data_IF_469027470147
#
_entry.id   IF_469027470147
#
_cell.length_a   1.000
_cell.length_b   1.000
_cell.length_c   1.000
_cell.angle_alpha   90.00
_cell.angle_beta   90.00
_cell.angle_gamma   90.00
#
_symmetry.space_group_name_H-M   'P 1'
#
loop_
_entity.id
_entity.type
_entity.pdbx_description
1 polymer ?
#
# COMPACT_ATOMS: atom_id res chain seq x y z
N UNK A 1 16.56 6.76 -10.72
CA UNK A 1 16.30 6.71 -8.74
C UNK A 1 14.98 6.62 -8.80
N UNK A 2 14.31 5.73 -7.49
CA UNK A 2 12.38 5.61 -7.82
C UNK A 2 12.05 7.51 -7.41
N UNK A 3 10.83 7.13 -7.53
CA UNK A 3 10.01 8.58 -7.47
C UNK A 3 10.23 9.83 -6.54
N UNK A 4 10.21 11.04 -7.44
CA UNK A 4 10.77 12.15 -7.41
C UNK A 4 9.96 13.07 -6.28
N UNK A 5 9.03 12.59 -5.84
CA UNK A 5 8.03 13.66 -5.01
C UNK A 5 8.92 13.58 -3.14
N UNK A 6 8.66 14.62 -3.01
CA UNK A 6 9.76 15.31 -1.75
C UNK A 6 8.41 15.28 -0.45
N UNK A 7 8.69 14.41 0.64
CA UNK A 7 8.02 15.09 2.04
C UNK A 7 7.95 15.72 2.33
N UNK A 8 8.63 17.15 2.54
CA UNK A 8 8.24 18.14 2.53
C UNK A 8 9.31 19.23 1.46
N UNK A 9 8.90 20.32 1.34
CA UNK A 9 9.80 21.47 0.40
C UNK A 9 11.21 21.12 0.31
N UNK A 10 11.84 21.20 1.95
CA UNK A 10 13.25 20.92 2.59
C UNK A 10 13.50 20.12 2.33
N UNK A 11 13.13 18.73 2.35
CA UNK A 11 13.67 17.17 2.41
C UNK A 11 13.95 16.75 1.14
N UNK A 12 15.42 15.89 1.28
CA UNK A 12 15.97 15.14 -0.14
C UNK A 12 15.70 13.63 -0.05
N UNK A 13 14.40 13.52 0.84
CA UNK A 13 13.88 11.96 0.72
C UNK A 13 12.57 11.98 0.61
N UNK A 14 12.25 11.30 -0.62
CA UNK A 14 10.90 11.18 -1.26
C UNK A 14 10.43 10.20 -0.75
N UNK A 15 8.90 10.43 -0.87
CA UNK A 15 7.93 9.55 -1.01
C UNK A 15 7.47 8.20 -1.06
N UNK A 16 7.91 7.46 -1.85
CA UNK A 16 8.72 6.45 -2.25
C UNK A 16 9.73 5.79 -1.27
N UNK A 17 11.16 6.39 -0.81
CA UNK A 17 11.60 6.02 0.12
C UNK A 17 11.44 5.58 1.55
N UNK A 18 10.42 6.90 1.72
CA UNK A 18 9.60 6.17 3.17
C UNK A 18 8.40 4.61 2.94
N UNK A 19 7.94 4.82 1.82
CA UNK A 19 7.15 4.13 1.22
C UNK A 19 7.04 2.78 1.03
N UNK A 20 8.86 2.55 0.37
CA UNK A 20 9.62 1.37 0.42
C UNK A 20 10.18 1.12 1.89
N UNK A 21 10.39 1.50 2.93
CA UNK A 21 11.05 1.88 4.10
C UNK A 21 9.56 0.77 4.75
N UNK A 22 8.39 1.53 4.78
CA UNK A 22 7.61 0.56 5.34
C UNK A 22 7.08 -0.36 4.89
N UNK A 23 6.95 -0.64 3.82
CA UNK A 23 6.67 -2.10 2.68
C UNK A 23 7.89 -2.96 3.42
N UNK A 24 9.15 -2.52 3.40
CA UNK A 24 10.86 -3.59 4.06
C UNK A 24 10.08 -3.80 5.71
N UNK A 25 9.40 -3.20 6.26
CA UNK A 25 9.33 -3.20 8.00
C UNK A 25 8.05 -3.92 7.90
N UNK A 26 7.12 -4.17 6.86
CA UNK A 26 6.01 -4.79 6.97
C UNK A 26 6.43 -6.66 6.51
N UNK A 27 7.46 -6.56 5.49
CA UNK A 27 7.98 -7.39 5.12
C UNK A 27 8.59 -8.31 5.96
N UNK A 28 9.43 -7.50 6.69
CA UNK A 28 10.05 -8.19 7.98
C UNK A 28 9.85 -9.24 8.69
N UNK A 29 8.68 -8.70 8.93
CA UNK A 29 7.52 -9.44 9.75
C UNK A 29 6.60 -10.48 9.83
N UNK A 30 6.30 -10.63 8.19
CA UNK A 30 5.08 -11.16 7.55
C UNK A 30 6.26 -12.35 7.01
N UNK A 31 5.76 -13.64 6.41
CA UNK A 31 6.60 -14.78 6.52
C UNK A 31 6.42 -15.58 4.96
N UNK A 32 5.71 -14.83 4.22
CA UNK A 32 5.31 -14.84 2.43
C UNK A 32 5.06 -13.51 2.38
N UNK A 33 5.93 -13.08 1.39
CA UNK A 33 5.47 -11.81 0.61
C UNK A 33 5.81 -11.37 -0.86
N UNK A 34 5.12 -10.59 -1.24
CA UNK A 34 5.24 -10.13 -2.29
C UNK A 34 5.64 -8.57 -2.51
N UNK A 35 6.71 -8.11 -2.76
CA UNK A 35 6.89 -6.56 -2.53
C UNK A 35 6.56 -6.34 -4.18
N UNK A 36 5.84 -5.17 -4.49
CA UNK A 36 5.71 -4.49 -5.75
C UNK A 36 5.91 -3.21 -5.64
N UNK A 37 7.29 -2.81 -6.14
CA UNK A 37 7.73 -1.43 -6.36
C UNK A 37 6.43 -1.07 -7.78
N UNK A 38 5.54 -0.07 -8.05
CA UNK A 38 4.74 -0.03 -9.32
C UNK A 38 4.48 1.57 -9.65
N UNK A 39 5.08 1.84 -10.46
CA UNK A 39 4.31 2.74 -11.75
C UNK A 39 4.33 2.54 -13.02
N UNK A 40 4.54 3.09 -14.28
CA UNK A 40 3.94 2.35 -15.61
C UNK A 40 4.47 0.80 -15.69
N UNK A 41 5.04 0.18 -14.69
CA UNK A 41 5.10 -1.71 -14.54
C UNK A 41 5.53 -1.46 -13.30
N UNK A 42 4.61 -2.92 -13.07
CA UNK A 42 5.13 -3.57 -11.62
C UNK A 42 6.69 -4.36 -11.58
N UNK A 43 7.50 -3.62 -10.93
CA UNK A 43 8.47 -4.32 -10.50
C UNK A 43 9.00 -5.14 -8.91
N UNK A 44 8.79 -6.44 -9.19
CA UNK A 44 8.75 -7.30 -8.25
C UNK A 44 10.29 -6.97 -7.60
N UNK A 45 10.39 -6.93 -6.45
CA UNK A 45 11.49 -7.28 -5.54
C UNK A 45 11.43 -8.19 -4.02
N UNK A 46 12.47 -8.70 -4.41
CA UNK A 46 12.58 -10.28 -3.67
C UNK A 46 13.12 -9.90 -2.33
N UNK A 47 12.56 -10.22 -1.17
CA UNK A 47 12.87 -9.59 -0.26
C UNK A 47 13.87 -10.80 0.42
N UNK A 48 14.87 -9.59 0.65
CA UNK A 48 16.22 -10.66 1.42
C UNK A 48 16.47 -10.89 2.67
N UNK A 49 15.83 -12.17 3.12
CA UNK A 49 15.79 -12.28 4.83
C UNK A 49 17.02 -12.78 5.32
N UNK A 50 17.98 -12.11 5.20
CA UNK A 50 19.56 -12.22 5.02
C UNK A 50 19.85 -10.95 5.62
N UNK A 51 19.05 -10.15 4.93
CA UNK A 51 19.98 -8.40 5.08
C UNK A 51 18.72 -7.97 6.13
N UNK A 52 19.09 -7.16 6.47
CA UNK A 52 18.10 -6.20 7.56
C UNK A 52 16.74 -5.25 6.70
N UNK A 53 16.31 -4.32 7.20
CA UNK A 53 15.25 -3.78 6.67
C UNK A 53 15.35 -2.49 5.62
N UNK A 54 16.89 -1.77 6.34
CA UNK A 54 17.53 -0.65 5.90
C UNK A 54 17.89 -1.10 4.33
N UNK A 55 18.94 -2.27 4.26
CA UNK A 55 19.51 -2.72 3.18
C UNK A 55 18.41 -2.91 2.25
N UNK A 56 17.16 -3.80 2.46
CA UNK A 56 16.07 -4.12 1.34
C UNK A 56 15.66 -2.67 0.99
N UNK A 57 15.49 -1.82 1.95
CA UNK A 57 14.89 -0.58 1.53
C UNK A 57 15.71 0.11 0.40
N UNK A 58 16.87 -0.07 0.37
CA UNK A 58 17.77 0.98 -0.19
C UNK A 58 17.83 -0.16 -2.03
N UNK A 59 17.76 -1.69 -1.86
CA UNK A 59 17.81 -2.01 -2.81
C UNK A 59 16.17 -2.17 -3.37
N UNK A 60 15.26 -1.99 -2.73
CA UNK A 60 13.83 -1.76 -3.56
C UNK A 60 13.72 -0.57 -4.16
N UNK A 61 14.45 0.47 -3.21
CA UNK A 61 14.40 1.66 -3.94
C UNK A 61 15.15 2.30 -5.19
N UNK A 62 16.40 1.27 -5.30
CA UNK A 62 16.97 1.25 -7.13
C UNK A 62 16.64 0.92 -7.57
N UNK A 63 15.72 -0.59 -7.48
CA UNK A 63 14.93 -1.49 -8.58
C UNK A 63 13.27 -0.87 -9.17
N UNK A 64 13.15 0.07 -7.57
CA UNK A 64 12.07 0.96 -8.05
C UNK A 64 12.52 2.20 -9.19
N UNK A 65 13.64 2.76 -9.44
CA UNK A 65 14.03 3.39 -10.20
C UNK A 65 13.18 3.15 -11.70
N UNK A 66 12.98 1.67 -12.33
CA UNK A 66 12.84 1.22 -13.53
C UNK A 66 11.39 1.18 -13.51
N UNK A 67 10.27 1.70 -12.21
CA UNK A 67 9.06 1.29 -12.51
C UNK A 67 8.07 2.14 -13.64
N UNK A 68 9.17 3.78 -13.79
CA UNK A 68 8.32 4.74 -14.50
C UNK A 68 7.56 5.50 -13.17
N UNK A 69 6.78 7.09 -13.70
CA UNK A 69 6.22 7.99 -13.27
C UNK A 69 4.90 7.87 -13.14
N UNK A 70 3.93 7.15 -13.44
CA UNK A 70 2.87 6.87 -13.39
C UNK A 70 2.47 6.16 -12.43
N UNK A 71 2.11 6.51 -11.46
CA UNK A 71 1.49 5.68 -9.97
C UNK A 71 0.17 4.46 -10.16
N UNK A 72 -0.35 4.18 -11.39
CA UNK A 72 -1.47 2.95 -11.82
C UNK A 72 -1.08 1.92 -12.16
N UNK A 73 -0.05 1.52 -13.63
CA UNK A 73 -0.13 0.49 -13.78
C UNK A 73 0.14 -0.41 -13.20
N UNK A 74 1.31 -0.28 -12.64
CA UNK A 74 1.79 -1.41 -11.84
C UNK A 74 0.52 -1.97 -10.74
N UNK A 75 0.24 -1.34 -9.99
CA UNK A 75 -1.64 -1.78 -9.01
C UNK A 75 -2.45 -2.63 -9.90
N UNK A 76 -2.64 -2.07 -11.00
CA UNK A 76 -3.57 -2.77 -12.04
C UNK A 76 -3.00 -4.36 -12.45
N UNK A 77 -2.12 -4.03 -13.00
CA UNK A 77 -1.28 -4.86 -13.27
C UNK A 77 -1.21 -6.50 -12.17
N UNK A 78 -0.99 -5.88 -10.69
CA UNK A 78 -0.81 -6.85 -9.29
C UNK A 78 -2.12 -7.25 -9.47
N UNK A 79 -3.61 -6.70 -9.37
CA UNK A 79 -4.65 -7.06 -9.16
C UNK A 79 -4.64 -7.97 -10.55
N UNK A 80 -4.75 -7.56 -11.36
CA UNK A 80 -5.35 -8.94 -12.78
C UNK A 80 -4.32 -10.02 -12.53
N UNK A 81 -3.15 -9.84 -12.27
CA UNK A 81 -2.47 -11.09 -12.21
C UNK A 81 -2.81 -11.69 -10.94
N UNK A 82 -3.40 -11.24 -9.97
CA UNK A 82 -3.92 -12.04 -8.76
C UNK A 82 -5.36 -12.65 -9.30
N UNK A 83 -6.08 -12.07 -10.05
CA UNK A 83 -7.52 -12.09 -10.38
C UNK A 83 -7.45 -13.62 -11.36
N UNK A 84 -6.42 -13.18 -12.19
CA UNK A 84 -6.36 -14.28 -13.95
C UNK A 84 -5.63 -15.50 -13.12
N UNK A 85 -4.44 -15.64 -12.29
CA UNK A 85 -3.66 -16.87 -11.83
C UNK A 85 -4.37 -17.25 -10.46
N UNK A 86 -5.80 -16.87 -10.20
CA UNK A 86 -6.14 -17.39 -8.07
C UNK A 86 -5.36 -16.59 -7.21
N UNK A 87 -4.06 -16.07 -7.63
CA UNK A 87 -3.54 -15.78 -6.43
C UNK A 87 -3.91 -15.39 -5.08
N UNK A 88 -4.02 -16.21 -3.66
CA UNK A 88 -4.39 -15.84 -2.89
C UNK A 88 -3.33 -15.07 -1.77
N UNK A 89 -4.37 -14.17 -1.71
CA UNK A 89 -3.50 -12.82 -0.62
C UNK A 89 -4.36 -12.24 0.42
N UNK A 90 -3.88 -12.73 1.48
CA UNK A 90 -4.35 -12.07 2.74
C UNK A 90 -4.09 -10.77 3.74
N UNK A 91 -3.34 -10.46 2.59
CA UNK A 91 -3.06 -8.81 3.33
C UNK A 91 -2.37 -7.89 1.89
N UNK A 92 -3.16 -7.20 1.82
CA UNK A 92 -2.76 -6.08 0.89
C UNK A 92 -2.01 -4.77 1.11
N UNK A 93 -0.88 -4.32 1.11
CA UNK A 93 -0.53 -2.92 1.62
C UNK A 93 -0.20 -2.58 0.50
N UNK A 94 -0.79 -1.12 0.15
CA UNK A 94 -0.82 0.00 -1.02
C UNK A 94 -0.02 1.39 0.18
N UNK A 95 0.81 1.56 -0.49
CA UNK A 95 1.81 2.94 -0.33
C UNK A 95 2.04 3.51 -0.92
N UNK A 96 1.71 4.89 -0.60
CA UNK A 96 1.99 5.97 -1.63
C UNK A 96 1.70 7.31 -1.08
N UNK A 97 2.04 8.40 -2.05
CA UNK A 97 1.51 9.44 -1.95
C UNK A 97 0.10 9.94 -2.28
N UNK A 98 -0.74 9.13 -2.54
CA UNK A 98 -1.78 9.23 -3.36
C UNK A 98 -2.26 10.39 -3.79
N UNK A 99 -1.49 10.56 -4.27
CA UNK A 99 -2.05 12.00 -5.71
C UNK A 99 -3.25 10.94 -6.33
N UNK A 100 -4.59 11.36 -5.59
CA UNK A 100 -5.85 11.13 -5.63
C UNK A 100 -6.26 12.60 -6.01
N UNK A 101 -6.01 13.48 -7.40
CA UNK A 101 -6.78 14.76 -7.43
C UNK A 101 -7.81 14.74 -6.81
N UNK A 102 -8.16 16.35 -7.47
CA UNK A 102 -8.89 17.39 -6.67
C UNK A 102 -10.26 17.26 -5.70
N UNK A 103 -10.30 16.34 -5.12
CA UNK A 103 -11.44 16.24 -3.92
C UNK A 103 -12.64 16.00 -4.34
N UNK A 104 -12.79 15.74 -5.37
CA UNK A 104 -14.26 16.03 -5.83
C UNK A 104 -14.24 14.05 -7.04
N UNK A 105 -13.05 13.94 -7.13
CA UNK A 105 -13.41 12.66 -8.27
C UNK A 105 -12.18 11.26 -8.24
N UNK A 106 -12.32 10.31 -8.00
CA UNK A 106 -11.21 9.33 -8.04
C UNK A 106 -10.42 9.58 -9.05
N UNK A 107 -9.09 10.34 -8.94
CA UNK A 107 -8.02 10.95 -10.28
C UNK A 107 -7.92 9.46 -10.98
N UNK A 108 -7.23 8.22 -9.77
CA UNK A 108 -6.46 6.89 -10.44
C UNK A 108 -7.62 6.71 -11.76
N UNK A 109 -8.42 7.39 -12.00
CA UNK A 109 -9.09 6.50 -13.33
C UNK A 109 -9.26 7.48 -14.53
N UNK A 110 -8.86 8.95 -14.52
CA UNK A 110 -8.38 10.28 -15.35
C UNK A 110 -6.97 9.77 -15.83
N UNK A 111 -5.77 9.26 -14.95
CA UNK A 111 -4.68 9.15 -15.21
C UNK A 111 -4.09 8.12 -16.04
N UNK A 112 -5.09 6.78 -15.78
CA UNK A 112 -4.82 5.28 -16.16
C UNK A 112 -5.48 5.87 -17.99
N UNK A 113 -4.47 4.83 -18.66
CA UNK A 113 -5.11 4.28 -19.90
C UNK A 113 -6.48 3.50 -19.93
N UNK A 114 -7.07 3.05 -18.76
CA UNK A 114 -7.82 1.94 -18.69
C UNK A 114 -9.26 3.09 -17.78
N UNK A 115 -10.38 2.49 -18.74
CA UNK A 115 -11.37 3.34 -18.48
C UNK A 115 -12.24 3.47 -16.97
N UNK A 116 -12.66 4.69 -16.81
CA UNK A 116 -13.46 5.31 -15.55
C UNK A 116 -14.32 3.78 -15.36
N UNK A 117 -14.47 3.94 -14.20
CA UNK A 117 -14.59 2.48 -13.24
C UNK A 117 -13.77 1.63 -12.86
N UNK A 118 -12.64 1.25 -13.50
CA UNK A 118 -11.85 0.10 -13.77
C UNK A 118 -11.25 -0.13 -12.48
N UNK A 119 -10.63 0.60 -11.76
CA UNK A 119 -10.08 0.34 -10.64
C UNK A 119 -11.27 -0.46 -9.80
N UNK A 120 -12.43 0.37 -9.47
CA UNK A 120 -13.76 -0.08 -8.22
C UNK A 120 -13.87 -1.83 -9.20
N UNK A 121 -13.79 -2.30 -10.13
CA UNK A 121 -14.67 -3.55 -11.19
C UNK A 121 -13.13 -4.16 -10.44
N UNK A 122 -11.85 -3.85 -10.90
CA UNK A 122 -10.95 -4.53 -10.46
C UNK A 122 -10.97 -5.65 -8.68
N UNK A 123 -11.03 -3.92 -7.83
CA UNK A 123 -11.12 -4.38 -7.06
C UNK A 123 -12.19 -5.52 -6.36
N UNK A 124 -13.55 -5.37 -7.15
CA UNK A 124 -14.59 -6.20 -6.61
C UNK A 124 -14.16 -7.75 -6.94
N UNK A 125 -13.34 -7.81 -8.66
CA UNK A 125 -13.27 -9.07 -8.99
C UNK A 125 -11.88 -9.69 -7.70
N UNK A 126 -11.28 -9.24 -7.79
CA UNK A 126 -9.83 -9.56 -6.68
C UNK A 126 -10.89 -10.00 -5.99
N UNK A 127 -11.50 -8.91 -4.97
CA UNK A 127 -12.38 -9.56 -3.65
C UNK A 127 -13.08 -10.95 -3.64
N UNK A 128 -13.46 -11.24 -4.32
CA UNK A 128 -14.37 -12.42 -4.90
C UNK A 128 -13.39 -13.45 -5.01
N UNK A 129 -12.48 -13.56 -5.14
CA UNK A 129 -11.16 -14.52 -5.25
C UNK A 129 -10.30 -14.27 -4.20
N UNK A 130 -10.34 -13.28 -2.96
CA UNK A 130 -10.23 -13.31 -1.87
C UNK A 130 -11.07 -12.31 -0.67
N UNK A 131 -11.96 -12.87 -0.62
CA UNK A 131 -13.11 -12.29 -0.06
C UNK A 131 -12.30 -11.89 1.70
N UNK A 132 -11.81 -12.32 2.28
CA UNK A 132 -10.77 -12.42 3.49
C UNK A 132 -9.62 -11.30 3.45
N UNK A 133 -9.22 -10.75 2.40
CA UNK A 133 -8.18 -9.91 2.28
C UNK A 133 -8.39 -8.87 3.03
N UNK A 134 -7.63 -8.50 4.23
CA UNK A 134 -7.23 -6.68 4.61
C UNK A 134 -6.46 -6.35 3.64
N UNK A 135 -6.92 -4.85 3.57
CA UNK A 135 -6.63 -4.02 2.47
C UNK A 135 -6.25 -2.87 3.79
N UNK A 136 -4.72 -2.38 3.11
CA UNK A 136 -4.40 -1.42 4.00
C UNK A 136 -3.84 -0.02 2.82
N UNK A 137 -4.25 0.67 3.06
CA UNK A 137 -3.93 1.94 1.97
C UNK A 137 -3.51 3.07 2.88
N UNK A 138 -1.97 3.42 2.84
CA UNK A 138 -1.19 4.33 3.32
C UNK A 138 -0.81 5.78 2.69
N UNK A 139 -1.59 6.58 2.71
CA UNK A 139 -1.45 7.77 2.35
C UNK A 139 0.25 8.63 2.99
N UNK A 140 1.40 9.05 2.47
CA UNK A 140 2.22 9.55 3.22
C UNK A 140 2.40 11.03 2.62
N UNK A 141 1.78 11.49 2.20
CA UNK A 141 1.52 13.09 2.06
C UNK A 141 0.49 13.63 2.57
N UNK A 142 -1.28 13.16 2.56
CA UNK A 142 -2.17 13.32 3.69
C UNK A 142 -3.01 14.34 2.67
N UNK A 143 -2.98 14.23 1.40
CA UNK A 143 -3.71 15.03 0.51
C UNK A 143 -5.63 15.18 0.18
N UNK A 144 -5.82 14.59 1.65
CA UNK A 144 -7.05 14.28 2.33
C UNK A 144 -8.26 12.97 0.91
N UNK A 145 -7.26 12.22 0.01
CA UNK A 145 -8.30 11.82 -0.83
C UNK A 145 -7.99 10.16 0.18
N UNK A 146 -8.71 9.38 -0.07
CA UNK A 146 -9.14 7.86 -0.29
C UNK A 146 -9.06 7.11 -1.46
N UNK A 147 -8.31 6.34 -1.42
CA UNK A 147 -8.42 5.31 -2.69
C UNK A 147 -9.58 3.92 -2.67
N UNK A 148 -9.35 3.46 -1.42
CA UNK A 148 -10.47 2.62 -1.67
C UNK A 148 -11.22 2.70 -0.80
N UNK A 149 -12.82 2.40 -0.80
CA UNK A 149 -14.43 2.19 -0.65
C UNK A 149 -14.11 1.93 0.93
N UNK A 150 -14.78 2.72 1.89
CA UNK A 150 -15.16 1.92 3.29
C UNK A 150 -15.10 0.44 3.43
N UNK A 151 -14.98 -0.15 4.33
CA UNK A 151 -15.50 -1.57 4.65
C UNK A 151 -14.96 -1.75 5.99
N UNK A 152 -15.48 -3.74 6.42
CA UNK A 152 -14.66 -3.87 7.03
C UNK A 152 -13.31 -4.43 7.50
N UNK A 153 -12.78 -4.87 6.20
CA UNK A 153 -11.71 -5.28 5.94
C UNK A 153 -10.83 -4.45 5.35
N UNK A 154 -11.46 -3.23 4.72
CA UNK A 154 -10.39 -1.96 4.48
C UNK A 154 -10.15 -1.31 5.22
N UNK A 155 -8.88 -0.46 5.53
CA UNK A 155 -8.58 0.52 6.30
C UNK A 155 -7.52 2.16 5.13
N UNK A 156 -8.39 2.97 5.40
CA UNK A 156 -7.55 4.20 4.71
C UNK A 156 -7.02 4.70 5.66
N UNK A 157 -5.37 5.05 5.42
CA UNK A 157 -5.01 5.95 7.06
C UNK A 157 -3.69 6.61 6.07
N UNK A 158 -3.47 7.52 7.18
CA UNK A 158 -2.34 9.18 6.11
C UNK A 158 -1.24 8.88 7.05
N UNK A 159 -0.04 9.74 7.09
CA UNK A 159 0.82 9.81 7.89
C UNK A 159 2.13 8.92 7.42
N UNK A 160 3.42 8.74 8.20
CA UNK A 160 4.67 7.91 8.31
C UNK A 160 4.98 7.64 9.76
N UNK A 161 4.09 7.66 10.51
CA UNK A 161 4.93 7.44 12.11
C UNK A 161 5.02 5.88 12.64
N UNK A 162 5.36 5.81 13.38
CA UNK A 162 5.53 4.02 13.62
C UNK A 162 4.05 3.90 14.47
N UNK A 163 3.42 4.67 14.81
CA UNK A 163 1.78 4.39 15.35
C UNK A 163 0.79 4.04 14.28
N UNK A 164 1.29 4.03 12.75
CA UNK A 164 0.78 3.37 11.92
C UNK A 164 0.26 2.13 12.31
N UNK A 165 1.66 1.48 12.55
CA UNK A 165 1.37 -0.22 12.89
C UNK A 165 0.73 -0.39 13.94
N UNK A 166 0.16 0.17 14.75
CA UNK A 166 -0.63 0.08 16.17
C UNK A 166 -2.08 0.55 15.65
N UNK A 167 -2.74 1.34 14.86
CA UNK A 167 -3.70 1.36 14.20
C UNK A 167 -3.85 -0.05 13.20
N UNK A 168 -3.23 -0.44 12.39
CA UNK A 168 -3.33 -1.78 11.30
C UNK A 168 -3.30 -2.39 12.36
N UNK A 169 -2.76 -3.05 13.43
CA UNK A 169 -3.07 -4.12 14.57
C UNK A 169 -4.59 -4.10 14.83
N UNK A 170 -4.73 -2.70 15.59
CA UNK A 170 -6.11 -2.42 16.45
C UNK A 170 -7.42 -2.72 15.68
N UNK A 171 -7.50 -2.31 14.22
CA UNK A 171 -8.46 -2.75 13.32
C UNK A 171 -8.23 -4.48 12.94
N UNK A 172 -7.49 -4.96 12.80
CA UNK A 172 -7.33 -6.09 12.27
C UNK A 172 -7.31 -7.15 13.92
N UNK A 173 -6.84 -7.06 14.84
CA UNK A 173 -6.89 -7.83 15.86
C UNK A 173 -7.75 -8.51 16.40
N UNK A 174 -9.34 -8.02 16.02
CA UNK A 174 -10.42 -8.99 16.19
C UNK A 174 -11.04 -8.46 17.33
N UNK A 175 -13.01 -8.26 17.48
CA UNK A 175 -13.36 -8.18 18.43
C UNK A 175 -13.05 -8.68 19.79
N UNK A 176 -12.60 -9.48 20.11
CA UNK A 176 -12.25 -10.10 21.39
C UNK A 176 -11.18 -9.24 21.73
N UNK A 177 -9.90 -9.77 21.04
CA UNK A 177 -9.01 -9.06 21.88
C UNK A 177 -9.05 -7.28 21.76
N UNK A 178 -9.85 -6.65 21.00
CA UNK A 178 -10.10 -5.12 21.22
C UNK A 178 -11.03 -4.85 22.87
N UNK A 179 -12.07 -5.78 23.05
CA UNK A 179 -12.41 -5.98 24.36
C UNK A 179 -11.86 -6.04 25.64
N UNK A 180 -10.49 -6.83 25.18
CA UNK A 180 -9.18 -7.19 26.24
C UNK A 180 -8.98 -5.99 26.78
N UNK A 181 -8.31 -5.18 25.43
CA UNK A 181 -7.40 -3.93 25.39
C UNK A 181 -8.01 -3.11 26.54
N UNK A 182 -9.23 -3.14 25.40
CA UNK A 182 -10.33 -2.05 26.80
C UNK A 182 -10.59 -1.99 28.35
N UNK A 183 -10.68 -3.85 28.40
CA UNK A 183 -10.19 -4.08 29.86
C UNK A 183 -9.34 -3.55 30.79
N UNK A 184 -7.83 -3.50 30.22
CA UNK A 184 -6.56 -3.19 30.47
C UNK A 184 -6.68 -1.83 31.12
N UNK A 185 -7.23 -1.08 30.47
CA UNK A 185 -7.30 0.54 30.51
C UNK A 185 -7.83 0.83 32.17
N UNK A 186 -7.79 0.55 33.02
CA UNK A 186 -7.79 1.18 34.41
C UNK A 186 -7.84 2.34 34.66
N UNK A 187 -9.45 3.23 34.64
CA UNK A 187 -9.55 4.61 34.79
C UNK A 187 -9.40 5.05 36.54
#
# INVERSE_FOLDING_TARGET
MGGSSKVSAFSKTSTAVIGNLFGCMIASVLPDVFIGMFGDKLINYEYDRSRGVLWNNKKSFTAGGECGGATENGLFAFLEKCIKDKIKVDNLYVISDMQIGDGESIVWEKSSNYEYGKFAELLKKFKKVNPNCKIVSISIQGYGSEMFYRGSNILNIAGWSESIFDVINSKFCGYKNMIEEIKKIKI
#
